data_IF_069485849245
#
_entry.id   IF_069485849245
#
_cell.length_a   1.000
_cell.length_b   1.000
_cell.length_c   1.000
_cell.angle_alpha   90.00
_cell.angle_beta   90.00
_cell.angle_gamma   90.00
#
_symmetry.space_group_name_H-M   'P 1'
#
loop_
_entity.id
_entity.type
_entity.pdbx_description
1 polymer ?
#
# COMPACT_ATOMS: atom_id res chain seq x y z
N UNK A 1 -1.38 72.44 29.65
CA UNK A 1 -1.63 73.19 28.81
C UNK A 1 -1.35 72.40 27.28
N UNK A 2 -2.34 71.93 26.49
CA UNK A 2 -2.33 71.85 25.06
C UNK A 2 -0.82 71.04 24.26
N UNK A 3 -1.13 70.02 23.74
CA UNK A 3 -1.73 69.97 22.31
C UNK A 3 -1.15 68.69 21.94
N UNK A 4 -2.32 68.47 20.55
CA UNK A 4 -2.27 67.17 19.64
C UNK A 4 -2.97 65.62 19.83
N UNK A 5 -3.98 66.17 19.33
CA UNK A 5 -4.36 64.97 18.63
C UNK A 5 -3.72 64.56 17.55
N UNK A 6 -3.51 63.16 17.78
CA UNK A 6 -2.94 62.20 16.70
C UNK A 6 -4.30 61.55 16.20
N UNK A 7 -4.09 61.48 14.82
CA UNK A 7 -5.41 61.32 13.54
C UNK A 7 -5.34 59.68 13.69
N UNK A 8 -6.36 59.15 14.00
CA UNK A 8 -6.38 57.72 13.73
C UNK A 8 -6.19 56.83 12.25
N UNK A 9 -4.97 58.13 11.56
CA UNK A 9 -4.22 57.33 10.59
C UNK A 9 -2.90 56.69 11.21
N UNK A 10 -2.66 56.81 11.93
CA UNK A 10 -1.70 55.59 12.62
C UNK A 10 -2.06 53.88 12.50
N UNK A 11 -3.37 54.26 12.45
CA UNK A 11 -3.73 52.90 12.82
C UNK A 11 -3.76 51.35 11.79
N UNK A 12 -3.17 52.54 10.24
CA UNK A 12 -3.12 51.47 9.41
C UNK A 12 -1.70 50.98 9.14
N UNK A 13 -0.77 51.38 9.52
CA UNK A 13 0.59 50.58 9.35
C UNK A 13 1.00 49.51 10.04
N UNK A 14 -0.08 49.02 11.07
CA UNK A 14 0.30 48.04 11.91
C UNK A 14 -0.22 46.29 11.14
N UNK A 15 -0.50 46.74 9.88
CA UNK A 15 -1.12 45.47 8.74
C UNK A 15 0.03 45.11 8.10
N UNK A 16 1.26 44.93 8.16
CA UNK A 16 2.18 44.67 7.90
C UNK A 16 3.14 43.80 8.54
N UNK A 17 2.65 43.10 9.40
CA UNK A 17 3.88 41.92 9.62
C UNK A 17 2.74 40.67 10.81
N UNK A 18 2.04 40.26 10.10
CA UNK A 18 1.76 39.21 10.22
C UNK A 18 3.03 38.16 9.54
N UNK A 19 3.77 37.85 10.59
CA UNK A 19 4.57 36.65 9.37
C UNK A 19 3.73 35.47 9.12
N UNK A 20 3.23 35.17 8.38
CA UNK A 20 2.95 34.17 7.77
C UNK A 20 3.92 33.20 8.15
N UNK A 21 3.18 32.42 9.41
CA UNK A 21 4.04 31.14 9.31
C UNK A 21 3.62 30.53 8.28
N UNK A 22 4.79 30.24 7.80
CA UNK A 22 4.69 28.67 6.44
C UNK A 22 4.08 27.90 7.23
N UNK A 23 3.11 27.67 6.62
CA UNK A 23 2.32 25.96 7.27
C UNK A 23 3.43 25.08 7.61
N UNK A 24 3.83 24.94 8.82
CA UNK A 24 4.93 23.77 9.27
C UNK A 24 4.78 22.39 8.22
N UNK A 25 5.75 21.65 7.76
CA UNK A 25 5.37 20.72 6.58
C UNK A 25 5.21 19.31 7.14
N UNK A 26 4.01 19.02 7.35
CA UNK A 26 3.05 18.20 7.78
C UNK A 26 3.52 16.66 7.47
N UNK A 27 4.43 16.22 8.48
CA UNK A 27 4.78 15.27 8.58
C UNK A 27 3.84 14.09 8.93
N UNK A 28 3.68 13.44 7.54
CA UNK A 28 2.34 12.67 6.98
C UNK A 28 2.85 11.59 8.71
N UNK A 29 1.43 11.42 9.49
CA UNK A 29 1.42 10.54 10.30
C UNK A 29 2.20 9.25 9.99
N UNK A 30 2.63 8.27 11.02
CA UNK A 30 3.36 7.57 10.79
C UNK A 30 2.06 6.14 10.26
N UNK A 31 2.76 5.44 9.44
CA UNK A 31 1.58 4.45 9.04
C UNK A 31 0.37 4.74 8.30
N UNK A 32 -0.15 6.35 8.02
CA UNK A 32 -1.39 6.86 7.33
C UNK A 32 -1.22 6.19 6.02
N UNK A 33 -0.32 6.07 5.02
CA UNK A 33 -0.01 5.50 3.65
C UNK A 33 -0.03 3.86 4.06
N UNK A 34 0.08 2.76 4.88
CA UNK A 34 -0.39 1.90 5.20
C UNK A 34 -2.12 1.45 5.19
N UNK A 35 -2.59 2.50 6.13
CA UNK A 35 -3.75 2.69 6.57
C UNK A 35 -4.72 3.09 5.44
N UNK A 36 -4.10 3.93 4.55
CA UNK A 36 -5.05 4.44 3.22
C UNK A 36 -4.92 2.98 2.17
N UNK A 37 -4.00 2.38 2.00
CA UNK A 37 -3.54 1.29 1.54
C UNK A 37 -4.42 0.07 1.36
N UNK A 38 -4.78 -0.15 3.30
CA UNK A 38 -5.77 -0.90 3.82
C UNK A 38 -7.06 -0.62 3.11
N UNK A 39 -7.64 0.64 3.52
CA UNK A 39 -8.86 0.97 2.79
C UNK A 39 -9.37 0.85 1.67
N UNK A 40 -8.00 1.37 0.37
CA UNK A 40 -8.10 0.79 -0.97
C UNK A 40 -8.55 -0.49 -0.82
N UNK A 41 -7.51 -1.68 -0.49
CA UNK A 41 -7.60 -2.64 -0.78
C UNK A 41 -9.03 -3.28 -0.15
N UNK A 42 -9.53 -2.82 1.26
CA UNK A 42 -11.16 -3.31 1.61
C UNK A 42 -11.98 -2.72 0.29
N UNK A 43 -11.89 -1.66 0.01
CA UNK A 43 -13.20 -0.87 -0.76
C UNK A 43 -13.00 -1.58 -2.00
N UNK A 44 -11.80 -2.22 -2.51
CA UNK A 44 -11.68 -3.39 -3.96
C UNK A 44 -12.12 -4.54 -3.69
N UNK A 45 -12.07 -5.37 -2.46
CA UNK A 45 -12.62 -6.52 -2.47
C UNK A 45 -13.97 -6.51 -1.80
N UNK A 46 -14.79 -5.47 -1.93
CA UNK A 46 -16.04 -5.62 -1.36
C UNK A 46 -16.78 -5.22 -2.66
N UNK A 47 -15.59 -4.97 -3.74
CA UNK A 47 -16.73 -4.49 -5.35
C UNK A 47 -16.48 -6.25 -6.15
N UNK A 48 -15.21 -6.89 -5.52
CA UNK A 48 -15.25 -7.91 -6.54
C UNK A 48 -16.23 -8.97 -6.22
N UNK A 49 -16.54 -9.62 -7.62
CA UNK A 49 -17.32 -10.59 -8.01
C UNK A 49 -17.38 -11.70 -7.34
N UNK A 50 -15.98 -11.97 -6.83
CA UNK A 50 -15.49 -13.33 -5.92
C UNK A 50 -14.80 -12.21 -4.75
N UNK A 51 -15.03 -11.89 -3.58
CA UNK A 51 -14.05 -11.30 -2.45
C UNK A 51 -13.29 -12.52 -2.06
N UNK A 52 -11.71 -11.94 -1.79
CA UNK A 52 -10.78 -12.95 -0.68
C UNK A 52 -11.42 -12.63 0.66
N UNK A 53 -11.09 -13.91 1.37
CA UNK A 53 -10.89 -13.73 2.97
C UNK A 53 -10.24 -12.62 3.44
N UNK A 54 -9.62 -11.62 3.97
CA UNK A 54 -9.16 -10.62 4.04
C UNK A 54 -8.57 -10.86 5.74
N UNK A 55 -7.31 -11.24 5.96
CA UNK A 55 -7.14 -10.80 7.38
C UNK A 55 -5.37 -10.23 7.35
N UNK A 56 -5.61 -9.41 8.74
CA UNK A 56 -4.52 -8.61 9.28
C UNK A 56 -3.68 -9.05 10.32
N UNK A 57 -2.80 -10.12 9.95
CA UNK A 57 -1.70 -10.64 10.97
C UNK A 57 -0.69 -9.80 11.50
N UNK A 58 -0.03 -9.78 12.86
CA UNK A 58 0.82 -9.33 13.42
C UNK A 58 0.21 -8.35 13.67
N UNK A 59 -0.95 -7.33 13.51
CA UNK A 59 -1.88 -6.58 13.58
C UNK A 59 -2.64 -6.03 15.16
N UNK A 60 -1.66 -5.64 15.87
CA UNK A 60 -2.13 -5.22 17.46
C UNK A 60 -3.23 -4.51 16.97
N UNK A 61 -4.56 -4.10 17.88
CA UNK A 61 -5.20 -3.30 17.72
C UNK A 61 -4.60 -1.99 18.96
N UNK A 62 -3.81 -2.36 19.89
CA UNK A 62 -3.08 -0.97 20.49
C UNK A 62 -1.89 -0.85 20.29
N UNK A 63 -1.89 -0.77 18.37
CA UNK A 63 -0.46 -0.25 17.56
C UNK A 63 -1.02 1.05 17.10
N UNK A 64 -0.18 1.31 17.26
CA UNK A 64 -0.26 3.21 16.27
C UNK A 64 -0.71 3.08 14.74
N UNK A 65 -0.33 1.75 14.21
CA UNK A 65 -0.87 1.68 13.09
C UNK A 65 -2.93 1.80 12.80
N UNK A 66 -3.04 0.56 13.92
CA UNK A 66 -4.69 0.57 14.25
C UNK A 66 -5.69 2.37 14.56
N UNK A 67 -4.60 2.59 15.29
CA UNK A 67 -5.29 4.30 15.86
C UNK A 67 -5.64 4.93 14.38
N UNK A 68 -4.16 4.56 13.46
CA UNK A 68 -4.58 5.47 12.21
C UNK A 68 -5.61 5.06 10.98
N UNK A 69 -5.49 3.24 10.98
CA UNK A 69 -6.65 2.86 10.87
C UNK A 69 -8.28 3.54 10.73
N UNK A 70 -8.46 3.35 12.40
CA UNK A 70 -9.89 4.19 12.78
C UNK A 70 -9.72 5.41 12.29
N UNK A 71 -8.81 5.79 12.45
CA UNK A 71 -8.78 7.86 12.08
C UNK A 71 -8.97 7.82 10.64
N UNK A 72 -7.91 7.09 9.43
CA UNK A 72 -8.31 7.23 8.20
C UNK A 72 -9.41 6.85 7.33
N UNK A 73 -10.03 5.75 8.04
CA UNK A 73 -11.04 5.04 7.25
C UNK A 73 -12.15 4.90 8.10
N UNK A 74 -13.39 5.29 7.98
CA UNK A 74 -14.18 5.60 8.61
C UNK A 74 -15.27 3.95 8.32
N UNK A 75 -15.42 3.61 9.86
CA UNK A 75 -15.97 2.64 10.41
C UNK A 75 -15.04 1.55 9.82
N UNK A 76 -13.96 1.34 10.30
CA UNK A 76 -12.71 0.29 10.08
C UNK A 76 -13.50 -0.66 10.83
N UNK A 77 -13.72 -0.19 12.01
CA UNK A 77 -14.07 -1.64 13.18
C UNK A 77 -15.53 -2.56 12.33
N UNK A 78 -15.84 -2.00 11.72
CA UNK A 78 -16.75 -2.63 10.95
C UNK A 78 -16.45 -3.64 9.62
N UNK A 79 -15.35 -3.02 9.44
CA UNK A 79 -14.62 -4.25 8.10
C UNK A 79 -14.78 -5.49 8.04
N UNK A 80 -15.33 -6.16 7.41
CA UNK A 80 -15.57 -7.77 7.43
C UNK A 80 -14.15 -8.57 6.85
N UNK A 81 -13.46 -7.98 7.94
CA UNK A 81 -11.65 -9.03 7.46
C UNK A 81 -11.54 -9.69 9.39
N UNK A 82 -10.30 -10.19 9.21
CA UNK A 82 -9.66 -11.04 10.03
C UNK A 82 -8.93 -10.02 10.93
N UNK A 83 -8.44 -9.47 12.31
CA UNK A 83 -7.61 -8.85 12.88
C UNK A 83 -6.77 -9.85 13.97
N UNK A 84 -5.19 -9.78 14.31
CA UNK A 84 -4.78 -10.76 14.89
C UNK A 84 -3.78 -10.48 14.99
N UNK A 85 -2.65 -10.24 16.75
CA UNK A 85 -1.78 -10.22 16.64
C UNK A 85 -0.27 -11.19 16.59
N UNK A 86 -1.04 -12.64 15.84
CA UNK A 86 -0.70 -13.50 15.98
C UNK A 86 -0.24 -13.25 14.44
N UNK A 87 1.67 -14.08 14.05
CA UNK A 87 2.17 -14.11 12.63
C UNK A 87 1.12 -15.23 11.96
N UNK A 88 1.26 -15.08 10.68
CA UNK A 88 1.00 -15.91 9.67
C UNK A 88 1.35 -17.05 9.46
N UNK A 89 2.78 -17.32 9.84
CA UNK A 89 3.11 -18.49 9.88
C UNK A 89 3.31 -19.38 11.30
N UNK A 90 2.07 -18.69 12.39
CA UNK A 90 1.69 -19.74 13.39
C UNK A 90 0.10 -20.15 13.32
N UNK A 91 -0.51 -19.62 12.51
CA UNK A 91 -2.03 -19.15 12.39
C UNK A 91 -2.29 -20.26 10.83
N UNK A 92 -1.38 -20.21 9.77
CA UNK A 92 -1.91 -21.50 8.73
C UNK A 92 -0.99 -22.31 8.93
N UNK A 93 -1.20 -23.71 8.43
CA UNK A 93 -0.02 -24.77 7.66
C UNK A 93 0.67 -23.91 6.76
N UNK A 94 1.80 -24.02 6.60
CA UNK A 94 3.04 -23.76 5.92
C UNK A 94 3.10 -24.43 4.97
N UNK A 95 2.26 -25.11 4.31
CA UNK A 95 2.72 -25.87 3.00
C UNK A 95 0.98 -24.99 2.27
N UNK A 96 0.52 -24.56 2.97
CA UNK A 96 -0.97 -23.80 2.40
C UNK A 96 -0.78 -22.03 2.01
N UNK A 97 1.34 -21.86 2.51
CA UNK A 97 1.26 -20.95 2.63
C UNK A 97 2.03 -20.24 1.19
N UNK A 98 1.88 -19.03 -0.02
CA UNK A 98 3.01 -18.36 -0.14
C UNK A 98 2.96 -17.23 0.06
N UNK A 99 4.17 -16.78 0.30
CA UNK A 99 4.36 -15.47 -0.01
C UNK A 99 4.85 -14.29 -0.67
N UNK A 100 4.33 -13.41 -1.06
CA UNK A 100 4.25 -12.76 -2.06
C UNK A 100 5.22 -11.94 -2.50
N UNK A 101 6.60 -12.16 -2.83
CA UNK A 101 7.25 -11.25 -3.62
C UNK A 101 8.54 -10.89 -4.28
N UNK A 102 8.82 -9.63 -4.94
CA UNK A 102 9.40 -9.46 -6.25
C UNK A 102 10.84 -10.14 -6.10
N UNK A 103 11.16 -10.23 -5.00
CA UNK A 103 12.65 -10.65 -5.08
C UNK A 103 12.73 -12.51 -5.33
N UNK A 104 11.11 -13.03 -5.10
CA UNK A 104 10.99 -14.30 -5.84
C UNK A 104 11.86 -14.75 -7.48
N UNK A 105 12.19 -16.17 -7.28
CA UNK A 105 12.94 -16.63 -8.60
C UNK A 105 11.22 -17.10 -9.02
N UNK A 106 10.69 -18.26 -8.90
CA UNK A 106 9.61 -18.54 -9.36
C UNK A 106 8.04 -17.32 -9.59
N UNK A 107 7.64 -17.26 -10.82
CA UNK A 107 6.47 -16.18 -11.08
C UNK A 107 5.19 -16.89 -10.98
N UNK A 108 4.14 -16.30 -10.07
CA UNK A 108 2.93 -16.87 -9.94
C UNK A 108 2.54 -17.09 -11.07
N UNK A 109 1.86 -18.56 -11.45
CA UNK A 109 1.27 -18.69 -12.68
C UNK A 109 -0.17 -19.12 -12.68
N UNK A 110 -1.00 -19.03 -11.88
CA UNK A 110 -2.20 -19.25 -11.26
C UNK A 110 -2.40 -18.74 -9.72
N UNK A 111 -3.84 -19.10 -9.86
CA UNK A 111 -4.22 -18.46 -8.13
C UNK A 111 -4.99 -19.46 -7.50
N UNK A 112 -4.51 -20.81 -6.29
CA UNK A 112 -5.14 -21.35 -6.42
C UNK A 112 -6.65 -21.45 -4.63
N UNK A 113 -7.46 -21.26 -5.26
CA UNK A 113 -8.64 -21.03 -3.83
C UNK A 113 -8.24 -21.52 -2.13
N UNK A 114 -7.20 -23.09 -2.64
CA UNK A 114 -7.19 -23.40 -0.90
C UNK A 114 -5.43 -22.88 -0.34
N UNK A 115 -4.64 -22.13 -1.73
CA UNK A 115 -3.69 -21.16 -0.83
C UNK A 115 -3.85 -19.85 -0.31
N UNK A 116 -3.21 -19.48 0.81
CA UNK A 116 -3.17 -18.26 1.73
C UNK A 116 -1.88 -17.88 1.01
N UNK A 117 -2.11 -16.22 0.31
CA UNK A 117 -1.56 -15.35 -0.23
C UNK A 117 -0.49 -14.30 0.42
N UNK A 118 0.34 -14.51 0.86
CA UNK A 118 0.94 -13.75 2.38
C UNK A 118 1.09 -12.10 1.59
N UNK A 119 0.70 -10.82 1.51
CA UNK A 119 1.30 -9.57 0.63
C UNK A 119 2.17 -8.61 1.99
N UNK A 120 3.24 -8.39 2.16
CA UNK A 120 4.08 -8.23 2.83
C UNK A 120 3.60 -6.25 3.06
N UNK A 121 3.10 -6.30 4.51
CA UNK A 121 2.71 -4.89 5.01
C UNK A 121 3.72 -4.35 5.35
N UNK A 122 4.39 -3.55 5.00
CA UNK A 122 5.32 -2.94 5.28
C UNK A 122 4.84 -1.70 6.39
N UNK A 123 4.83 -2.04 7.47
CA UNK A 123 4.99 -0.42 8.67
C UNK A 123 6.32 0.20 8.47
N UNK A 124 6.58 1.16 7.58
CA UNK A 124 7.34 2.26 7.80
C UNK A 124 8.62 2.26 7.32
N UNK A 125 9.16 3.32 6.99
CA UNK A 125 10.51 3.21 6.27
C UNK A 125 12.48 2.84 6.62
N UNK A 126 12.21 1.94 8.23
CA UNK A 126 13.06 1.47 8.58
C UNK A 126 13.16 -0.24 8.02
N UNK A 127 13.65 -0.85 7.70
CA UNK A 127 13.99 -1.52 7.35
C UNK A 127 13.35 -2.76 7.91
N UNK A 128 12.72 -3.25 6.82
CA UNK A 128 12.26 -4.67 7.36
C UNK A 128 11.89 -6.02 6.05
N UNK A 129 12.70 -4.77 4.62
CA UNK A 129 12.08 -5.69 3.30
C UNK A 129 13.27 -6.87 3.43
N UNK A 130 14.21 -6.96 3.99
CA UNK A 130 14.89 -8.43 4.36
C UNK A 130 13.84 -9.28 5.31
N UNK A 131 13.39 -8.64 6.57
CA UNK A 131 13.12 -9.62 7.53
C UNK A 131 11.86 -10.52 7.35
N UNK A 132 11.23 -10.04 6.53
CA UNK A 132 9.70 -10.83 5.87
C UNK A 132 10.07 -12.00 4.76
N UNK A 133 11.16 -11.44 3.75
CA UNK A 133 11.51 -12.48 2.84
C UNK A 133 12.78 -13.42 3.54
N UNK A 134 13.57 -12.82 4.52
CA UNK A 134 14.17 -13.71 4.98
C UNK A 134 13.62 -14.81 6.24
N UNK A 135 12.57 -14.32 6.66
CA UNK A 135 11.18 -14.91 7.78
C UNK A 135 10.91 -16.13 6.39
N UNK A 136 10.51 -15.88 5.48
CA UNK A 136 9.73 -16.90 4.55
C UNK A 136 10.52 -17.60 4.54
N UNK A 137 11.53 -17.43 4.23
CA UNK A 137 13.24 -18.92 3.91
C UNK A 137 13.32 -19.26 4.66
N UNK A 138 12.89 -18.79 6.29
CA UNK A 138 13.91 -19.33 7.66
C UNK A 138 12.62 -20.41 7.77
N UNK A 139 10.95 -19.73 7.51
CA UNK A 139 10.23 -20.67 7.70
C UNK A 139 10.19 -22.12 6.54
N UNK A 140 10.67 -21.77 5.28
CA UNK A 140 10.41 -22.73 4.01
C UNK A 140 9.56 -22.76 3.57
N UNK A 141 8.41 -21.34 4.00
CA UNK A 141 7.85 -21.23 2.85
C UNK A 141 7.89 -20.56 1.53
N UNK A 142 6.81 -21.61 0.81
CA UNK A 142 6.53 -21.31 -0.90
C UNK A 142 6.78 -19.79 -1.30
N UNK A 143 7.44 -19.11 -2.30
CA UNK A 143 7.64 -17.85 -2.78
C UNK A 143 7.18 -17.31 -4.44
N UNK A 144 6.46 -16.68 -4.55
CA UNK A 144 5.90 -16.15 -5.67
C UNK A 144 6.46 -14.30 -5.80
N UNK A 145 6.56 -14.46 -7.07
CA UNK A 145 6.75 -12.84 -7.50
C UNK A 145 5.37 -12.57 -8.70
N UNK A 146 4.69 -11.42 -8.92
CA UNK A 146 3.71 -11.37 -9.93
C UNK A 146 4.53 -11.49 -11.22
N UNK A 147 3.85 -11.79 -12.15
CA UNK A 147 4.92 -12.22 -13.70
C UNK A 147 4.98 -10.96 -14.41
N UNK A 148 5.31 -9.72 -14.21
CA UNK A 148 5.80 -8.50 -14.42
C UNK A 148 7.10 -8.65 -15.95
N UNK A 149 7.40 -9.67 -15.33
CA UNK A 149 8.47 -9.70 -16.27
C UNK A 149 8.30 -10.36 -17.82
N UNK A 150 7.29 -11.16 -16.90
CA UNK A 150 6.95 -12.33 -18.40
C UNK A 150 6.01 -11.13 -19.09
N UNK A 151 4.99 -10.48 -18.71
CA UNK A 151 4.21 -9.94 -19.67
C UNK A 151 4.35 -8.45 -19.34
N UNK A 152 5.29 -7.70 -19.17
CA UNK A 152 5.79 -5.88 -19.23
C UNK A 152 7.15 -6.22 -19.56
N UNK A 153 7.27 -4.63 -20.05
CA UNK A 153 8.33 -3.96 -20.72
C UNK A 153 8.93 -2.83 -19.93
N UNK A 154 9.81 -2.49 -20.18
CA UNK A 154 10.57 -1.07 -19.59
C UNK A 154 10.18 -0.41 -20.96
N UNK A 155 9.40 0.75 -20.18
CA UNK A 155 8.88 2.17 -20.99
C UNK A 155 10.29 3.18 -21.00
N UNK A 156 10.33 3.17 -21.90
CA UNK A 156 11.07 4.80 -22.16
C UNK A 156 10.44 5.87 -21.04
N UNK A 157 11.14 6.71 -20.03
CA UNK A 157 10.90 7.74 -19.46
C UNK A 157 11.62 8.43 -19.13
N UNK A 158 11.04 9.68 -18.86
CA UNK A 158 11.54 11.01 -18.92
C UNK A 158 13.02 10.92 -17.52
N UNK A 159 12.08 10.23 -16.65
CA UNK A 159 13.10 10.27 -14.92
C UNK A 159 13.84 8.64 -15.10
N UNK A 160 13.69 8.11 -15.98
CA UNK A 160 14.70 6.47 -16.06
C UNK A 160 14.23 5.57 -14.95
N UNK A 161 12.84 6.24 -14.37
CA UNK A 161 12.56 5.10 -13.26
C UNK A 161 11.67 3.91 -13.77
N UNK A 162 11.85 2.71 -13.29
CA UNK A 162 11.41 1.36 -13.36
C UNK A 162 11.41 0.73 -11.73
N UNK A 163 10.17 0.68 -11.45
CA UNK A 163 9.89 -0.45 -10.23
C UNK A 163 8.65 -1.59 -10.45
N UNK A 164 9.69 -2.35 -10.09
CA UNK A 164 8.43 -4.31 -10.06
C UNK A 164 7.94 -3.55 -8.49
N UNK A 165 8.39 -3.02 -7.95
CA UNK A 165 7.57 -2.76 -6.01
C UNK A 165 6.68 -2.66 -6.42
N UNK A 166 5.14 -3.34 -6.38
CA UNK A 166 4.30 -2.52 -5.77
C UNK A 166 3.17 -2.10 -4.23
N UNK A 167 2.37 -1.24 -4.00
CA UNK A 167 1.91 -0.97 -3.13
C UNK A 167 0.95 -2.60 -2.54
N UNK A 168 0.41 -2.41 -1.41
CA UNK A 168 0.00 -4.20 -0.98
C UNK A 168 -1.58 -3.81 -1.51
N UNK A 169 -1.74 -2.90 -1.79
CA UNK A 169 -3.54 -2.33 -2.24
C UNK A 169 -3.18 -2.82 -4.00
N UNK A 170 -2.02 -2.46 -4.53
CA UNK A 170 -1.85 -2.52 -6.14
C UNK A 170 -1.78 -3.86 -6.31
N UNK A 171 -0.93 -4.87 -5.58
CA UNK A 171 -0.33 -6.46 -5.70
C UNK A 171 -2.44 -7.10 -5.03
N UNK A 172 -2.66 -6.31 -4.16
CA UNK A 172 -4.45 -7.37 -4.50
C UNK A 172 -5.12 -7.00 -5.42
N UNK A 173 -4.99 -5.59 -6.33
CA UNK A 173 -5.52 -5.35 -7.15
C UNK A 173 -5.70 -6.29 -8.77
N UNK A 174 -4.25 -6.55 -9.00
CA UNK A 174 -3.82 -7.76 -9.10
C UNK A 174 -4.20 -9.00 -8.71
N UNK A 175 -4.22 -9.73 -8.17
CA UNK A 175 -4.83 -10.69 -7.73
C UNK A 175 -6.29 -10.95 -7.77
N UNK A 176 -6.64 -10.29 -7.75
CA UNK A 176 -8.30 -9.94 -7.39
C UNK A 176 -8.68 -10.04 -8.95
N UNK A 177 -8.10 -9.34 -9.78
CA UNK A 177 -8.48 -9.08 -11.14
C UNK A 177 -8.11 -10.39 -11.93
N UNK A 178 -7.10 -10.98 -11.97
CA UNK A 178 -6.68 -12.12 -12.53
C UNK A 178 -7.64 -13.66 -11.35
N UNK A 179 -8.17 -13.69 -10.23
CA UNK A 179 -8.73 -14.67 -9.69
C UNK A 179 -10.41 -14.36 -10.75
N UNK A 180 -10.90 -13.21 -11.40
CA UNK A 180 -12.09 -12.89 -12.49
C UNK A 180 -12.05 -13.06 -13.23
N UNK A 181 -10.28 -12.75 -13.66
CA UNK A 181 -10.49 -13.18 -15.44
C UNK A 181 -9.52 -14.33 -16.41
N UNK A 182 -8.96 -14.64 -15.65
CA UNK A 182 -8.04 -15.56 -15.45
C UNK A 182 -6.70 -15.23 -16.65
N UNK A 183 -6.62 -13.55 -16.50
CA UNK A 183 -5.85 -13.06 -17.48
C UNK A 183 -4.60 -11.71 -16.90
N UNK A 184 -3.93 -12.68 -17.01
CA UNK A 184 -1.88 -11.70 -16.45
C UNK A 184 -1.84 -10.43 -17.12
N UNK A 185 -2.36 -10.10 -18.31
CA UNK A 185 -2.12 -8.84 -18.70
C UNK A 185 -3.55 -7.69 -18.40
N UNK A 186 -4.39 -8.34 -17.74
CA UNK A 186 -5.25 -7.19 -17.63
C UNK A 186 -5.06 -7.22 -16.14
N UNK A 187 -4.76 -8.28 -15.39
CA UNK A 187 -4.99 -7.89 -14.23
C UNK A 187 -3.38 -7.20 -13.67
N UNK A 188 -2.46 -7.16 -14.39
CA UNK A 188 -0.80 -6.27 -14.26
C UNK A 188 -1.26 -4.50 -14.45
N UNK A 189 -1.93 -4.91 -15.64
CA UNK A 189 -2.64 -3.36 -16.17
C UNK A 189 -3.61 -2.89 -14.87
N UNK A 190 -4.40 -3.80 -14.17
CA UNK A 190 -4.99 -2.83 -13.08
C UNK A 190 -4.32 -2.43 -12.05
N UNK A 191 -3.32 -3.27 -11.80
CA UNK A 191 -2.33 -3.04 -9.96
C UNK A 191 -1.20 -1.97 -11.30
N UNK A 192 -0.66 -2.48 -12.05
CA UNK A 192 0.88 -1.59 -12.34
C UNK A 192 0.76 -0.41 -13.01
N UNK A 193 0.45 0.48 -12.13
CA UNK A 193 0.69 2.03 -12.72
C UNK A 193 1.61 2.56 -13.60
N UNK A 194 1.41 3.36 -14.83
CA UNK A 194 1.96 4.00 -15.54
C UNK A 194 3.34 4.37 -14.87
N UNK A 195 2.82 5.21 -13.63
CA UNK A 195 3.92 5.80 -13.45
C UNK A 195 5.40 4.47 -12.22
N UNK A 196 4.98 3.43 -12.69
CA UNK A 196 6.04 2.45 -12.28
C UNK A 196 6.96 2.12 -13.31
N UNK A 197 6.78 2.97 -14.78
CA UNK A 197 7.82 2.45 -16.23
C UNK A 197 7.61 1.52 -16.35
N UNK A 198 6.61 0.62 -16.38
CA UNK A 198 6.21 -0.81 -17.07
C UNK A 198 5.41 -0.31 -18.06
N UNK A 199 5.09 -1.19 -19.18
CA UNK A 199 3.67 -1.35 -19.93
C UNK A 199 3.43 -3.19 -20.71
N UNK A 200 2.51 -3.10 -21.32
CA UNK A 200 1.94 -4.25 -21.59
C UNK A 200 3.23 -4.30 -22.82
N UNK A 201 3.59 -5.92 -23.04
CA UNK A 201 4.49 -6.03 -24.34
C UNK A 201 3.64 -5.90 -25.72
N UNK A 202 2.66 -6.47 -25.31
CA UNK A 202 1.73 -6.14 -26.64
C UNK A 202 0.69 -4.88 -26.83
N UNK A 203 1.86 -3.60 -26.13
CA UNK A 203 1.28 -2.40 -26.47
C UNK A 203 2.15 -1.41 -27.01
N UNK A 204 3.54 -2.36 -27.45
CA UNK A 204 4.51 -0.98 -28.10
C UNK A 204 3.98 -1.85 -30.36
N UNK A 205 3.28 -2.64 -30.17
CA UNK A 205 2.83 -2.24 -31.70
C UNK A 205 1.90 -1.40 -31.74
#
# INVERSE_FOLDING_TARGET
MDSLRSSSFCRWMWYMSTERKRPALQTVPRGARLAGQIRRLYGSNKKASRPFWICLTGFSTDSPLYEECLRMNDGFSAYLLDVTEEDCFSLFPLETLVYLTPDSQQALEDIDPNTVYIIGGLVDESIQKKVTFQKAREYSVKTARLPIQEYMVKRQNEKNYHSEILAINQVFDVLSTYFETHNWPEALKKGVSPGKGYILRNSME
#
